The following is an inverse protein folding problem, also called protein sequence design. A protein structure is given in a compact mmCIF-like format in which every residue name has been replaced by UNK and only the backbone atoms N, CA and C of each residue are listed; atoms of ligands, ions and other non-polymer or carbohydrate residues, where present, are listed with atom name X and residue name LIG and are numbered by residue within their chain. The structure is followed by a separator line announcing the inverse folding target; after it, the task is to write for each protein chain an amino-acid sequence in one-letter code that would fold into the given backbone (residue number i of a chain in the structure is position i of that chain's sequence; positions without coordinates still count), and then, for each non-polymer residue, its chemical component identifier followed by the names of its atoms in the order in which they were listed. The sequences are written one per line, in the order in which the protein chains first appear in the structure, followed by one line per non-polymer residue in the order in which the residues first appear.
data_IF_982235830291
#
_entry.id   IF_982235830291
#
_cell.length_a   1.000
_cell.length_b   1.000
_cell.length_c   1.000
_cell.angle_alpha   90.00
_cell.angle_beta   90.00
_cell.angle_gamma   90.00
#
_symmetry.space_group_name_H-M   'P 1'
#
loop_
_entity.id
_entity.type
_entity.pdbx_description
1 polymer ?
#
# COMPACT_ATOMS: atom_id res chain seq x y z
N UNK A 1 6.33 37.18 -9.91
CA UNK A 1 6.54 36.77 -8.73
C UNK A 1 6.66 34.94 -9.01
N UNK A 2 5.19 34.11 -8.39
CA UNK A 2 4.72 33.07 -9.11
C UNK A 2 5.78 32.37 -10.36
N UNK A 3 5.71 33.22 -11.23
CA UNK A 3 6.10 32.43 -12.84
C UNK A 3 8.08 32.24 -12.48
N UNK A 4 8.26 33.25 -11.53
CA UNK A 4 9.86 32.69 -11.42
C UNK A 4 10.30 31.55 -9.67
N UNK A 5 9.26 31.35 -9.42
CA UNK A 5 9.23 30.81 -8.38
C UNK A 5 8.66 29.05 -9.12
N UNK A 6 8.29 29.33 -9.78
CA UNK A 6 7.93 28.06 -10.82
C UNK A 6 9.45 27.72 -11.76
N UNK A 7 9.54 28.82 -12.22
CA UNK A 7 10.89 28.48 -13.10
C UNK A 7 12.21 28.55 -11.94
N UNK A 8 12.34 28.83 -10.52
CA UNK A 8 13.29 28.32 -9.94
C UNK A 8 12.91 26.98 -9.42
N UNK A 9 11.75 26.76 -9.66
CA UNK A 9 11.15 25.01 -8.74
C UNK A 9 12.10 23.93 -10.32
N UNK A 10 11.47 24.23 -11.32
CA UNK A 10 11.65 23.79 -12.68
C UNK A 10 13.22 23.74 -12.95
N UNK A 11 14.58 24.51 -12.62
CA UNK A 11 15.45 24.47 -12.83
C UNK A 11 16.22 23.45 -11.48
N UNK A 12 15.70 22.80 -10.36
CA UNK A 12 15.97 21.99 -9.44
C UNK A 12 15.69 20.84 -9.87
N UNK A 13 14.98 20.71 -10.98
CA UNK A 13 15.45 19.21 -11.77
C UNK A 13 16.15 19.02 -12.68
N UNK A 14 17.22 18.44 -11.60
CA UNK A 14 18.10 17.32 -12.23
C UNK A 14 18.12 16.60 -13.38
N UNK A 15 18.26 16.36 -14.44
CA UNK A 15 17.52 15.51 -15.39
C UNK A 15 17.89 14.16 -15.32
N UNK A 16 16.72 13.25 -15.68
CA UNK A 16 17.20 12.17 -15.70
C UNK A 16 18.86 11.52 -15.82
N UNK A 17 19.17 10.70 -14.74
CA UNK A 17 20.57 9.92 -14.93
C UNK A 17 20.64 8.54 -15.15
N UNK A 18 20.89 7.95 -16.11
CA UNK A 18 21.02 6.28 -16.13
C UNK A 18 21.64 5.89 -14.32
N UNK A 19 22.61 6.40 -14.29
CA UNK A 19 23.74 6.48 -13.20
C UNK A 19 23.08 6.46 -11.82
N UNK A 20 21.49 7.24 -11.16
CA UNK A 20 20.81 7.28 -10.42
C UNK A 20 20.13 6.32 -9.99
N UNK A 21 19.97 4.95 -11.27
CA UNK A 21 19.22 3.72 -10.80
C UNK A 21 20.31 3.08 -10.09
N UNK A 22 21.25 3.26 -10.25
CA UNK A 22 22.76 2.53 -10.07
C UNK A 22 23.01 2.55 -8.32
N UNK A 23 22.93 3.82 -8.23
CA UNK A 23 23.20 4.52 -7.00
C UNK A 23 21.74 4.21 -5.97
N UNK A 24 20.38 4.25 -6.63
CA UNK A 24 19.36 3.99 -5.93
C UNK A 24 19.20 2.32 -5.30
N UNK A 25 19.31 1.44 -6.54
CA UNK A 25 19.46 0.17 -6.05
C UNK A 25 20.44 -0.57 -5.18
N UNK A 26 21.97 0.32 -4.74
CA UNK A 26 23.02 -0.17 -3.93
C UNK A 26 22.41 0.37 -2.21
N UNK A 27 20.95 0.95 -2.16
CA UNK A 27 20.70 1.67 -0.54
C UNK A 27 19.85 -0.01 -0.57
N UNK A 28 20.73 -0.21 0.73
CA UNK A 28 19.65 -1.18 1.25
C UNK A 28 18.34 -1.00 1.69
N UNK A 29 17.96 -0.09 1.83
CA UNK A 29 16.83 0.73 2.43
C UNK A 29 15.82 0.60 1.31
N UNK A 30 16.38 0.87 0.19
CA UNK A 30 15.20 0.67 -1.51
C UNK A 30 14.81 -0.36 -1.18
N UNK A 31 15.57 -1.48 -1.42
CA UNK A 31 15.17 -2.72 -1.15
C UNK A 31 14.17 -3.20 -0.36
N UNK A 32 13.87 -2.76 0.75
CA UNK A 32 12.79 -3.41 1.93
C UNK A 32 11.99 -2.61 1.44
N UNK A 33 11.60 -1.31 1.08
CA UNK A 33 10.29 -0.76 0.82
C UNK A 33 10.07 -1.52 -0.63
N UNK A 34 10.44 -1.72 -1.54
CA UNK A 34 10.19 -2.34 -3.02
C UNK A 34 9.83 -3.84 -2.90
N UNK A 35 10.58 -4.11 -2.09
CA UNK A 35 10.22 -5.87 -2.01
C UNK A 35 8.59 -5.82 -1.24
N UNK A 36 8.66 -5.01 0.27
CA UNK A 36 7.34 -4.90 0.98
C UNK A 36 6.63 -3.80 -0.08
N UNK A 37 6.67 -3.29 -1.36
CA UNK A 37 5.74 -2.71 -2.14
C UNK A 37 4.73 -3.99 -3.28
N UNK A 38 5.52 -4.59 -3.68
CA UNK A 38 5.56 -5.85 -4.31
C UNK A 38 4.52 -6.80 -3.44
N UNK A 39 5.04 -7.18 -2.32
CA UNK A 39 4.10 -8.03 -1.57
C UNK A 39 2.93 -7.69 -1.31
N UNK A 40 3.10 -6.35 -0.55
CA UNK A 40 1.62 -5.45 0.29
C UNK A 40 0.54 -5.92 -1.27
N UNK A 41 1.15 -5.38 -2.46
CA UNK A 41 0.09 -5.17 -3.41
C UNK A 41 -0.38 -6.25 -4.26
N UNK A 42 0.40 -7.15 -4.31
CA UNK A 42 0.49 -8.42 -4.93
C UNK A 42 -0.39 -9.84 -3.81
N UNK A 43 -0.71 -9.00 -2.63
CA UNK A 43 -1.19 -9.90 -1.71
C UNK A 43 -2.95 -8.91 -1.94
N UNK A 44 -3.20 -7.40 -1.90
CA UNK A 44 -4.32 -6.90 -1.96
C UNK A 44 -4.96 -6.91 -3.36
N UNK A 45 -4.46 -6.41 -4.54
CA UNK A 45 -5.03 -6.56 -5.90
C UNK A 45 -5.64 -7.83 -6.61
N UNK A 46 -4.86 -8.67 -6.30
CA UNK A 46 -5.54 -10.13 -6.70
C UNK A 46 -6.75 -10.83 -5.95
N UNK A 47 -6.60 -10.37 -4.46
CA UNK A 47 -7.68 -10.52 -3.63
C UNK A 47 -8.73 -9.59 -3.96
N UNK A 48 -9.22 -8.28 -3.98
CA UNK A 48 -10.10 -7.47 -4.63
C UNK A 48 -10.45 -8.08 -6.24
N UNK A 49 -9.95 -8.67 -6.66
CA UNK A 49 -10.53 -9.35 -8.50
C UNK A 49 -11.46 -10.26 -8.10
N UNK A 50 -10.97 -11.29 -6.85
CA UNK A 50 -11.73 -12.19 -6.64
C UNK A 50 -12.60 -12.27 -5.50
N UNK A 51 -12.76 -10.87 -4.97
CA UNK A 51 -12.84 -11.39 -3.48
C UNK A 51 -14.37 -11.27 -3.80
N UNK A 52 -15.20 -10.45 -4.85
CA UNK A 52 -16.97 -10.62 -5.30
C UNK A 52 -17.23 -12.98 -5.25
N UNK A 53 -16.59 -13.22 -6.07
CA UNK A 53 -16.33 -14.61 -6.16
C UNK A 53 -16.39 -15.47 -4.62
N UNK A 54 -15.74 -15.20 -3.77
CA UNK A 54 -14.88 -15.66 -2.76
C UNK A 54 -16.47 -15.52 -1.27
N UNK A 55 -16.93 -13.95 -1.67
CA UNK A 55 -18.31 -13.90 -0.80
C UNK A 55 -19.26 -14.46 -0.86
N UNK A 56 -19.74 -14.51 -2.50
CA UNK A 56 -20.55 -15.60 -2.84
C UNK A 56 -20.43 -16.97 -2.89
N UNK A 57 -19.96 -17.25 -3.11
CA UNK A 57 -19.29 -19.04 -3.67
C UNK A 57 -19.29 -19.66 -1.86
N UNK A 58 -18.41 -18.92 -1.01
CA UNK A 58 -17.60 -19.40 0.41
C UNK A 58 -18.45 -18.79 1.18
N UNK A 59 -18.75 -17.30 1.49
CA UNK A 59 -19.60 -16.60 2.47
C UNK A 59 -21.42 -17.01 2.39
N UNK A 60 -22.05 -17.50 0.69
CA UNK A 60 -22.98 -17.12 0.87
C UNK A 60 -23.66 -15.69 0.59
N UNK A 61 -23.04 -14.99 0.59
CA UNK A 61 -23.36 -13.26 0.21
C UNK A 61 -24.31 -13.34 -1.06
N UNK A 62 -25.23 -12.54 -1.35
CA UNK A 62 -26.23 -12.39 -2.46
C UNK A 62 -25.27 -11.99 -3.33
N UNK A 63 -25.26 -12.12 -4.54
CA UNK A 63 -24.62 -11.51 -5.70
C UNK A 63 -24.65 -9.95 -5.93
N UNK A 64 -25.60 -9.34 -5.40
CA UNK A 64 -25.86 -7.82 -5.68
C UNK A 64 -24.65 -7.29 -4.38
N UNK A 65 -24.55 -8.05 -3.14
CA UNK A 65 -23.92 -7.91 -2.11
C UNK A 65 -22.51 -8.13 -1.94
N UNK A 66 -22.38 -9.31 -2.72
CA UNK A 66 -20.54 -10.06 -3.11
C UNK A 66 -19.71 -8.66 -3.88
N UNK A 67 -20.57 -8.24 -4.70
CA UNK A 67 -19.62 -7.26 -5.03
C UNK A 67 -19.42 -5.95 -4.59
N UNK A 68 -20.09 -5.15 -3.94
CA UNK A 68 -20.21 -4.05 -2.49
C UNK A 68 -19.64 -4.36 -1.27
N UNK A 69 -19.60 -5.28 -1.26
CA UNK A 69 -18.86 -5.93 0.42
C UNK A 69 -17.33 -5.48 0.27
N UNK A 70 -16.28 -6.10 -0.79
CA UNK A 70 -14.73 -5.71 -1.15
C UNK A 70 -14.86 -4.65 -1.67
N UNK A 71 -15.98 -3.82 -2.68
CA UNK A 71 -15.87 -2.25 -2.88
C UNK A 71 -15.64 -1.30 -1.73
N UNK A 72 -15.83 -1.51 -0.35
CA UNK A 72 -15.62 -0.76 1.02
C UNK A 72 -14.25 -0.95 1.15
N UNK A 73 -13.39 -1.52 0.92
CA UNK A 73 -11.96 -1.28 0.85
C UNK A 73 -11.37 -0.33 0.64
N UNK A 74 -11.25 0.18 -0.84
CA UNK A 74 -11.02 1.29 -0.89
C UNK A 74 -11.31 2.80 -0.64
N UNK A 75 -12.81 2.61 -0.24
CA UNK A 75 -13.25 3.77 0.31
C UNK A 75 -12.99 3.96 1.50
N UNK A 76 -12.88 2.86 2.58
CA UNK A 76 -12.16 2.73 4.25
C UNK A 76 -10.69 3.40 4.07
N UNK A 77 -9.92 3.43 2.85
CA UNK A 77 -8.49 3.79 2.81
C UNK A 77 -8.56 5.06 2.49
N UNK A 78 -9.56 5.80 1.60
CA UNK A 78 -9.71 7.09 1.94
C UNK A 78 -10.02 7.83 3.29
N UNK A 79 -10.83 7.48 3.88
CA UNK A 79 -10.98 8.25 5.15
C UNK A 79 -9.77 7.45 6.30
N UNK A 80 -9.58 6.04 6.42
CA UNK A 80 -8.39 5.93 7.29
C UNK A 80 -6.89 6.25 6.95
N UNK A 81 -6.71 6.77 5.50
CA UNK A 81 -5.06 7.32 5.62
C UNK A 81 -4.99 8.53 6.09
N UNK A 82 -5.48 9.46 5.92
CA UNK A 82 -4.70 10.81 6.83
C UNK A 82 -4.93 10.36 8.36
N UNK A 83 -5.64 9.78 8.86
CA UNK A 83 -5.30 9.27 10.13
C UNK A 83 -4.14 8.58 10.70
N UNK A 84 -3.56 7.83 9.92
CA UNK A 84 -2.56 6.78 10.02
C UNK A 84 -1.65 7.66 9.37
N UNK A 85 -1.64 8.48 8.48
CA UNK A 85 -0.54 9.26 7.69
C UNK A 85 -0.03 10.45 9.19
N UNK A 86 -1.02 10.81 9.94
CA UNK A 86 -1.01 11.63 11.03
C UNK A 86 -0.36 10.89 12.36
N UNK A 87 -0.72 9.74 12.35
CA UNK A 87 -0.09 9.02 13.39
C UNK A 87 1.23 8.85 13.52
N UNK A 88 1.75 8.13 12.01
CA UNK A 88 2.88 8.36 11.39
C UNK A 88 3.72 9.48 11.30
N UNK A 89 3.58 10.28 11.39
CA UNK A 89 4.11 11.76 11.43
C UNK A 89 4.23 11.95 13.34
N UNK A 90 3.43 11.75 13.92
CA UNK A 90 3.48 11.84 15.39
C UNK A 90 3.75 10.73 16.13
N UNK A 91 4.57 10.02 15.83
CA UNK A 91 5.00 8.76 16.59
C UNK A 91 6.58 8.22 15.80
N UNK A 92 6.43 8.69 14.49
CA UNK A 92 8.18 8.00 13.55
C UNK A 92 7.87 6.61 13.56
N UNK A 93 7.35 5.91 14.45
CA UNK A 93 7.41 4.40 14.39
C UNK A 93 7.06 3.55 12.82
N UNK A 94 7.29 4.43 11.32
CA UNK A 94 6.94 3.88 10.30
C UNK A 94 7.68 2.35 10.04
N UNK A 95 8.49 1.67 10.89
CA UNK A 95 8.82 0.38 10.78
C UNK A 95 7.78 -0.65 11.31
N UNK A 96 7.36 -0.65 12.79
CA UNK A 96 6.46 -0.89 13.75
C UNK A 96 5.16 -0.73 12.72
N UNK A 97 4.33 0.55 12.31
CA UNK A 97 3.31 0.52 11.54
C UNK A 97 3.14 -0.28 10.37
N UNK A 98 3.99 -0.62 9.59
CA UNK A 98 4.21 -1.51 8.08
C UNK A 98 4.40 -2.49 8.64
N UNK A 99 4.69 -3.25 9.76
CA UNK A 99 4.85 -4.51 10.30
C UNK A 99 3.50 -4.85 11.15
N UNK A 100 2.29 -3.96 11.41
CA UNK A 100 1.55 -4.48 12.21
C UNK A 100 0.49 -4.42 10.98
N UNK A 101 0.12 -3.65 10.07
CA UNK A 101 -0.18 -3.78 8.94
C UNK A 101 -0.22 -4.94 8.21
N UNK A 102 0.93 -5.00 7.83
CA UNK A 102 1.17 -6.46 7.10
C UNK A 102 1.24 -7.97 7.87
N UNK A 103 1.60 -7.70 8.91
CA UNK A 103 0.74 -8.69 10.22
C UNK A 103 -0.73 -9.40 9.80
N UNK A 104 -1.72 -8.16 10.02
CA UNK A 104 -3.04 -7.90 9.74
C UNK A 104 -3.41 -8.45 8.33
N UNK A 105 -2.76 -8.47 7.30
CA UNK A 105 -2.97 -8.71 6.14
C UNK A 105 -2.62 -10.41 6.09
N UNK A 106 -1.71 -10.38 6.69
CA UNK A 106 -1.04 -12.45 6.92
C UNK A 106 -2.43 -12.60 7.43
N UNK A 107 -3.06 -12.02 8.63
CA UNK A 107 -3.67 -13.46 9.08
C UNK A 107 -5.24 -13.18 8.61
N UNK A 108 -5.36 -11.68 7.96
CA UNK A 108 -6.68 -11.69 7.27
C UNK A 108 -6.70 -13.36 6.13
N UNK A 109 -5.82 -13.08 5.58
CA UNK A 109 -5.45 -14.02 4.16
C UNK A 109 -5.84 -15.54 4.87
N UNK A 110 -4.98 -15.67 6.14
CA UNK A 110 -5.09 -17.14 6.73
C UNK A 110 -6.34 -17.47 6.97
N UNK A 111 -6.75 -16.41 7.84
CA UNK A 111 -9.07 -16.66 7.86
C UNK A 111 -9.48 -17.05 7.01
N UNK A 112 -9.30 -16.45 5.57
CA UNK A 112 -9.65 -16.52 4.74
C UNK A 112 -9.80 -17.70 3.92
N UNK A 113 -8.42 -18.18 3.84
CA UNK A 113 -8.22 -19.78 3.35
C UNK A 113 -8.94 -20.79 4.15
N UNK A 114 -9.15 -20.42 5.77
CA UNK A 114 -9.62 -21.91 6.32
C UNK A 114 -10.94 -21.87 5.84
N UNK A 115 -11.68 -23.54 5.48
CA UNK A 115 -12.73 -23.89 4.87
C UNK A 115 -13.92 -23.80 5.79
N UNK A 116 -13.54 -23.93 6.93
CA UNK A 116 -14.77 -23.68 8.01
C UNK A 116 -15.55 -22.74 8.23
N UNK A 117 -15.22 -21.46 7.70
CA UNK A 117 -15.25 -20.30 7.89
C UNK A 117 -15.79 -19.78 6.90
N UNK A 118 -17.38 -20.04 7.20
CA UNK A 118 -18.44 -19.85 6.09
C UNK A 118 -19.40 -18.75 6.64
N UNK A 119 -19.27 -17.69 8.05
CA UNK A 119 -19.91 -16.68 8.14
C UNK A 119 -20.14 -15.70 7.57
N UNK A 120 -20.96 -15.16 7.14
CA UNK A 120 -20.96 -13.88 6.56
C UNK A 120 -20.40 -12.58 7.28
N UNK A 121 -20.78 -12.26 8.62
CA UNK A 121 -20.32 -11.33 9.61
C UNK A 121 -18.44 -11.60 9.85
N UNK A 122 -17.96 -12.83 9.93
CA UNK A 122 -16.58 -12.98 9.82
C UNK A 122 -15.75 -12.14 8.54
N UNK A 123 -16.82 -12.46 7.31
CA UNK A 123 -16.56 -12.22 6.05
C UNK A 123 -16.03 -10.64 6.13
N UNK A 124 -17.07 -10.19 6.78
CA UNK A 124 -17.15 -8.47 6.77
C UNK A 124 -16.04 -8.22 7.60
N UNK A 125 -16.28 -8.79 8.94
CA UNK A 125 -15.37 -8.27 9.97
C UNK A 125 -13.79 -8.03 9.41
N UNK A 126 -13.66 -9.45 8.45
CA UNK A 126 -11.74 -9.40 7.68
C UNK A 126 -11.65 -8.27 7.28
N UNK A 127 -13.05 -8.29 6.13
CA UNK A 127 -12.83 -6.68 5.05
C UNK A 127 -12.55 -5.57 5.49
N UNK A 128 -13.13 -5.42 6.70
CA UNK A 128 -12.93 -4.08 7.53
C UNK A 128 -11.61 -4.19 8.19
N UNK A 129 -10.87 -5.57 8.50
CA UNK A 129 -9.39 -5.62 8.98
C UNK A 129 -8.96 -5.30 7.69
N UNK A 130 -8.71 -5.61 6.71
CA UNK A 130 -7.64 -5.63 5.80
C UNK A 130 -8.11 -4.19 5.22
N UNK A 131 -9.34 -3.54 5.30
CA UNK A 131 -9.14 -1.98 4.69
C UNK A 131 -8.42 -1.07 5.73
N UNK A 132 -8.40 -1.65 7.28
CA UNK A 132 -7.34 -0.77 8.12
C UNK A 132 -6.03 -1.31 7.62
N UNK A 133 -5.68 -2.33 7.41
CA UNK A 133 -4.03 -2.79 7.16
C UNK A 133 -4.12 -1.93 5.49
N UNK A 134 -4.64 -2.32 4.73
CA UNK A 134 -4.43 -1.73 3.59
C UNK A 134 -4.09 0.18 3.35
N UNK A 135 -4.39 0.60 4.72
CA UNK A 135 -4.53 2.18 4.71
C UNK A 135 -3.20 2.15 5.61
N UNK A 136 -2.93 1.41 6.40
CA UNK A 136 -1.99 1.69 7.49
C UNK A 136 -0.83 1.45 6.80
N UNK A 137 -0.33 0.33 5.64
CA UNK A 137 0.73 0.11 5.17
C UNK A 137 1.15 1.55 4.39
N UNK A 138 0.55 1.39 3.46
CA UNK A 138 0.96 2.85 2.63
C UNK A 138 1.46 4.50 3.21
N UNK A 139 0.23 4.05 4.58
CA UNK A 139 0.67 5.61 5.13
C UNK A 139 1.83 5.89 5.79
N UNK A 140 2.46 4.68 6.20
CA UNK A 140 3.70 4.93 6.57
C UNK A 140 4.88 4.37 5.52
N UNK A 141 4.71 3.46 4.65
CA UNK A 141 5.96 3.27 3.54
C UNK A 141 5.88 4.73 2.42
N UNK A 142 4.89 4.70 2.27
CA UNK A 142 5.31 6.11 0.77
C UNK A 142 6.45 7.47 1.58
N UNK A 143 5.77 7.88 2.69
CA UNK A 143 6.99 8.89 3.54
C UNK A 143 7.66 8.35 3.64
N UNK A 144 8.17 7.38 3.86
CA UNK A 144 9.37 6.58 4.40
C UNK A 144 10.37 6.68 3.09
N UNK A 145 10.02 6.73 2.30
CA UNK A 145 10.84 6.54 0.63
C UNK A 145 12.00 7.96 0.73
N UNK A 146 11.55 9.34 0.81
CA UNK A 146 12.17 10.60 1.20
C UNK A 146 13.00 10.43 2.27
N UNK A 147 13.10 9.56 3.19
CA UNK A 147 14.20 9.47 4.33
C UNK A 147 15.21 8.54 4.19
N UNK A 148 14.98 8.18 3.02
CA UNK A 148 16.12 6.83 2.42
C UNK A 148 17.09 7.26 1.23
N UNK A 149 15.57 7.92 -0.07
CA UNK A 149 16.32 8.49 -0.70
C UNK A 149 16.61 9.79 -1.04
N UNK A 150 18.01 10.33 -1.32
CA UNK A 150 18.19 11.63 -1.73
C UNK A 150 17.45 12.10 -2.36
N UNK A 151 16.82 13.77 -2.10
CA UNK A 151 15.68 14.93 -2.77
C UNK A 151 15.85 14.38 -4.43
N UNK A 152 17.21 14.71 -4.55
CA UNK A 152 17.28 14.73 -6.12
C UNK A 152 17.01 13.88 -6.71
N UNK A 153 16.98 12.48 -6.03
CA UNK A 153 16.32 11.37 -6.69
C UNK A 153 14.79 10.91 -6.43
N UNK A 154 14.27 11.68 -6.00
CA UNK A 154 12.86 10.98 -5.37
C UNK A 154 12.17 10.49 -6.97
N UNK A 155 12.40 11.29 -7.98
CA UNK A 155 11.44 10.76 -8.67
C UNK A 155 11.66 9.62 -9.98
N UNK A 156 12.91 9.13 -10.11
CA UNK A 156 13.81 8.11 -10.18
C UNK A 156 13.30 6.89 -9.36
N UNK A 157 13.35 6.86 -7.73
CA UNK A 157 13.35 5.97 -6.59
C UNK A 157 12.06 5.94 -7.15
N UNK A 158 10.95 6.39 -7.09
CA UNK A 158 9.72 6.43 -7.16
C UNK A 158 9.05 5.79 -8.37
N UNK A 159 9.64 5.96 -9.72
CA UNK A 159 9.41 5.19 -10.92
C UNK A 159 9.55 3.84 -10.59
N UNK A 160 11.04 3.34 -10.11
CA UNK A 160 11.23 2.20 -10.04
C UNK A 160 10.62 1.42 -8.67
N UNK A 161 9.87 1.99 -7.60
CA UNK A 161 9.21 1.00 -6.81
C UNK A 161 7.82 1.17 -7.20
N UNK A 162 7.22 1.69 -8.69
CA UNK A 162 6.37 1.38 -8.98
C UNK A 162 6.38 0.53 -10.34
N UNK A 163 7.46 0.47 -11.02
CA UNK A 163 8.02 -0.39 -11.88
C UNK A 163 8.07 -1.73 -11.48
N UNK A 164 8.63 -2.25 -10.01
CA UNK A 164 8.86 -3.04 -9.46
C UNK A 164 7.44 -3.50 -9.04
N UNK A 165 6.72 -2.99 -8.31
CA UNK A 165 5.32 -2.98 -7.85
C UNK A 165 4.52 -3.64 -8.91
N UNK A 166 4.49 -3.27 -10.29
CA UNK A 166 4.03 -4.47 -11.13
C UNK A 166 4.47 -5.86 -11.46
N UNK A 167 5.51 -6.26 -11.16
CA UNK A 167 6.10 -7.15 -11.20
C UNK A 167 4.83 -8.41 -10.25
N UNK A 168 4.61 -8.00 -9.22
CA UNK A 168 3.50 -8.93 -8.76
C UNK A 168 2.28 -8.37 -8.99
#
# INVERSE_FOLDING_TARGET
KRDRELKDSAELEEPFRFRDIFEIVRIKGFWYIAILCVLFYSAVFPFLKYAPDLMFNKFGISEKLSGIIPALLPFGTILLTPFFGNLYDRRGKGATIMLVGSFMIVAVHLLFAVPAFTNWLLALVLIITLGIAFSLVPSAMWPSVPKIIPENKLGTAFALIFWIQNWG
#
